data_IF_587147735705
#
_entry.id   IF_587147735705
#
_cell.length_a   1.000
_cell.length_b   1.000
_cell.length_c   1.000
_cell.angle_alpha   90.00
_cell.angle_beta   90.00
_cell.angle_gamma   90.00
#
_symmetry.space_group_name_H-M   'P 1'
#
loop_
_entity.id
_entity.type
_entity.pdbx_description
1 polymer ?
#
# COMPACT_ATOMS: atom_id res chain seq x y z
N UNK A 1 -0.97 31.83 -7.32
CA UNK A 1 -2.58 31.51 -7.04
C UNK A 1 -2.63 30.30 -6.51
N UNK A 2 -3.43 30.64 -5.12
CA UNK A 2 -2.99 29.39 -3.92
C UNK A 2 -3.57 28.18 -4.40
N UNK A 3 -3.02 26.89 -4.02
CA UNK A 3 -3.36 26.04 -3.69
C UNK A 3 -3.91 26.17 -2.43
N UNK A 4 -5.46 26.03 -2.35
CA UNK A 4 -6.14 25.64 -1.17
C UNK A 4 -5.42 24.46 -0.45
N UNK A 5 -4.71 23.86 0.73
CA UNK A 5 -5.06 22.66 1.16
C UNK A 5 -6.19 22.33 0.88
N UNK A 6 -5.75 21.04 0.68
CA UNK A 6 -6.91 19.69 0.47
C UNK A 6 -7.22 19.49 1.48
N UNK A 7 -8.45 20.07 1.90
CA UNK A 7 -9.51 19.73 3.10
C UNK A 7 -8.60 19.43 4.82
N UNK A 8 -8.78 20.38 5.81
CA UNK A 8 -9.14 20.21 6.70
C UNK A 8 -10.32 18.82 6.79
N UNK A 9 -10.04 17.53 6.67
CA UNK A 9 -10.83 16.79 6.83
C UNK A 9 -11.15 16.54 8.44
N UNK A 10 -11.73 17.42 8.72
CA UNK A 10 -12.47 17.30 10.32
C UNK A 10 -13.62 16.19 9.95
N UNK A 11 -13.27 14.87 9.65
CA UNK A 11 -14.34 14.21 9.58
C UNK A 11 -14.01 12.64 10.45
N UNK A 12 -14.22 13.05 11.52
CA UNK A 12 -14.41 12.21 12.48
C UNK A 12 -15.24 10.54 12.08
N UNK A 13 -14.86 10.36 10.88
CA UNK A 13 -14.98 8.77 10.26
C UNK A 13 -15.24 7.53 11.75
N UNK A 14 -16.87 7.90 12.42
CA UNK A 14 -17.14 7.42 12.84
C UNK A 14 -17.10 5.99 12.47
N UNK A 15 -16.23 5.00 12.56
CA UNK A 15 -16.19 3.39 12.21
C UNK A 15 -17.23 2.84 12.16
N UNK A 16 -18.17 2.53 11.66
CA UNK A 16 -19.97 2.10 11.69
C UNK A 16 -19.57 1.22 12.84
N UNK A 17 -20.44 0.85 14.21
CA UNK A 17 -19.96 -0.49 15.02
C UNK A 17 -20.00 -1.68 14.52
N UNK A 18 -20.68 -1.65 13.88
CA UNK A 18 -20.80 -3.38 13.39
C UNK A 18 -19.46 -3.54 12.19
N UNK A 19 -19.13 -2.82 11.61
CA UNK A 19 -17.35 -3.10 11.16
C UNK A 19 -16.57 -3.25 12.39
N UNK A 20 -16.71 -2.77 13.61
CA UNK A 20 -15.63 -2.77 14.70
C UNK A 20 -15.79 -4.16 15.67
N UNK A 21 -17.19 -4.82 15.72
CA UNK A 21 -17.45 -5.72 16.35
C UNK A 21 -16.58 -6.81 15.09
N UNK A 22 -16.72 -6.92 14.24
CA UNK A 22 -15.96 -7.64 12.65
C UNK A 22 -14.64 -7.63 13.03
N UNK A 23 -14.29 -6.55 12.46
CA UNK A 23 -12.97 -6.04 11.96
C UNK A 23 -12.06 -7.13 11.95
N UNK A 24 -11.52 -7.50 13.13
CA UNK A 24 -10.43 -8.88 13.69
C UNK A 24 -10.62 -10.18 12.50
N UNK A 25 -12.05 -10.65 12.26
CA UNK A 25 -12.60 -11.71 12.07
C UNK A 25 -12.56 -10.85 9.56
N UNK A 26 -13.03 -9.91 9.37
CA UNK A 26 -12.67 -9.53 8.25
C UNK A 26 -11.21 -9.61 7.64
N UNK A 27 -10.01 -9.01 8.62
CA UNK A 27 -8.49 -8.83 8.84
C UNK A 27 -8.23 -10.58 8.73
N UNK A 28 -8.43 -10.78 9.54
CA UNK A 28 -8.21 -12.85 9.29
C UNK A 28 -8.63 -13.57 7.71
N UNK A 29 -9.65 -13.39 7.80
CA UNK A 29 -10.18 -13.65 5.94
C UNK A 29 -9.45 -13.01 5.13
N UNK A 30 -8.77 -11.93 5.11
CA UNK A 30 -8.43 -11.45 4.56
C UNK A 30 -6.77 -11.73 3.89
N UNK A 31 -6.63 -12.41 5.38
CA UNK A 31 -5.01 -12.79 5.38
C UNK A 31 -4.10 -11.83 5.96
N UNK A 32 -4.50 -10.92 6.73
CA UNK A 32 -3.78 -9.79 7.11
C UNK A 32 -3.30 -10.39 8.75
N UNK A 33 -2.10 -10.51 8.52
CA UNK A 33 -1.13 -10.61 10.06
C UNK A 33 -1.35 -9.35 10.94
N UNK A 34 -0.89 -9.57 12.16
CA UNK A 34 -0.70 -8.38 13.13
C UNK A 34 0.64 -7.38 12.72
N UNK A 35 1.64 -8.14 12.04
CA UNK A 35 2.76 -7.88 11.77
C UNK A 35 1.96 -6.94 10.53
N UNK A 36 1.63 -7.05 9.84
CA UNK A 36 0.60 -6.25 8.69
C UNK A 36 0.26 -4.78 9.16
N UNK A 37 -0.33 -5.39 10.10
CA UNK A 37 -1.13 -3.99 10.18
C UNK A 37 -0.65 -3.07 11.56
N UNK A 38 1.18 -3.58 12.31
CA UNK A 38 1.43 -2.63 13.37
C UNK A 38 2.79 -2.60 12.44
N UNK A 39 3.30 -2.92 11.45
CA UNK A 39 4.85 -2.13 10.69
C UNK A 39 4.20 -1.88 9.55
N UNK A 40 3.06 -2.26 8.71
CA UNK A 40 2.72 -1.28 7.49
C UNK A 40 1.75 -0.28 7.69
N UNK A 41 0.46 -1.00 8.45
CA UNK A 41 -0.37 -0.18 8.15
C UNK A 41 -0.23 1.17 9.15
N UNK A 42 0.32 0.80 10.05
CA UNK A 42 -0.02 2.20 11.23
C UNK A 42 0.83 2.90 10.87
N UNK A 43 2.07 2.31 10.72
CA UNK A 43 3.53 3.31 10.14
C UNK A 43 2.79 4.15 8.78
N UNK A 44 2.04 3.70 8.35
CA UNK A 44 1.84 4.67 6.68
C UNK A 44 0.68 5.46 7.28
N UNK A 45 0.05 5.36 8.47
CA UNK A 45 -1.30 6.09 9.00
C UNK A 45 -0.76 7.24 9.54
N UNK A 46 0.20 7.22 10.60
CA UNK A 46 1.39 8.18 11.26
C UNK A 46 1.96 8.90 10.66
N UNK A 47 3.06 8.30 9.88
CA UNK A 47 3.79 9.37 8.95
C UNK A 47 3.42 10.00 7.60
N UNK A 48 2.27 9.06 6.89
CA UNK A 48 1.91 9.39 5.18
C UNK A 48 2.63 8.86 4.49
N UNK A 49 3.67 7.88 5.14
CA UNK A 49 5.20 6.82 4.14
C UNK A 49 5.06 5.45 4.28
N UNK A 50 5.54 5.25 3.31
CA UNK A 50 5.58 3.58 3.52
C UNK A 50 7.03 3.53 4.40
N UNK A 51 6.55 2.48 5.12
CA UNK A 51 7.84 1.74 6.28
C UNK A 51 9.39 1.46 5.66
N UNK A 52 10.20 2.27 6.01
CA UNK A 52 11.65 1.92 5.48
C UNK A 52 12.32 0.42 6.35
N UNK A 53 12.57 -0.54 5.69
CA UNK A 53 12.69 -1.52 6.06
C UNK A 53 14.48 -2.08 5.62
N UNK A 54 15.72 -2.77 6.63
CA UNK A 54 16.66 -3.09 6.17
C UNK A 54 16.83 -4.77 6.14
N UNK A 55 17.73 -5.06 5.25
CA UNK A 55 18.26 -6.45 5.18
C UNK A 55 17.39 -6.83 4.03
N UNK A 56 17.96 -8.20 3.70
CA UNK A 56 17.37 -8.77 2.09
C UNK A 56 15.97 -9.58 3.11
N UNK A 57 15.30 -10.00 1.89
CA UNK A 57 13.68 -10.71 2.28
C UNK A 57 14.64 -12.29 2.23
N UNK A 58 14.54 -12.83 3.24
CA UNK A 58 15.00 -14.16 3.82
C UNK A 58 13.77 -15.29 3.79
N UNK A 59 12.16 -14.91 3.17
CA UNK A 59 11.51 -15.73 3.14
C UNK A 59 11.73 -16.18 2.35
N UNK A 60 10.76 -17.70 1.93
CA UNK A 60 10.87 -18.02 0.81
C UNK A 60 9.86 -18.08 -0.13
N UNK A 61 10.25 -18.71 -1.47
CA UNK A 61 9.31 -18.05 -1.99
C UNK A 61 7.82 -18.45 -1.95
N UNK A 62 6.73 -17.74 -2.38
CA UNK A 62 5.25 -18.22 -2.03
C UNK A 62 5.17 -19.53 -2.91
N UNK A 63 5.39 -19.74 -3.73
CA UNK A 63 5.29 -21.23 -4.26
C UNK A 63 5.69 -22.26 -3.68
N UNK A 64 7.26 -22.04 -2.79
CA UNK A 64 7.77 -23.16 -2.12
C UNK A 64 7.64 -23.23 -0.91
N UNK A 65 6.70 -22.24 -0.40
CA UNK A 65 6.88 -22.46 1.05
C UNK A 65 5.48 -22.92 1.53
N UNK A 66 5.51 -23.52 2.80
CA UNK A 66 4.54 -24.46 3.85
C UNK A 66 3.65 -23.62 4.16
N UNK A 67 3.66 -22.21 4.55
CA UNK A 67 2.51 -21.02 4.95
C UNK A 67 1.82 -20.83 3.44
N UNK A 68 0.40 -20.20 4.11
CA UNK A 68 -0.55 -19.30 3.17
C UNK A 68 -0.22 -18.18 2.59
N UNK A 69 -0.02 -18.01 1.68
CA UNK A 69 0.47 -16.83 0.30
C UNK A 69 -0.70 -15.72 0.52
N UNK A 70 -0.85 -14.68 0.00
CA UNK A 70 -1.80 -13.57 -0.34
C UNK A 70 -1.30 -13.83 -1.95
N UNK A 71 -2.24 -14.02 -2.86
CA UNK A 71 -2.14 -13.42 -4.23
C UNK A 71 -0.94 -12.34 -4.85
N UNK A 72 -0.96 -11.47 -4.01
CA UNK A 72 -0.36 -10.52 -4.57
C UNK A 72 1.60 -10.74 -4.41
N UNK A 73 1.56 -12.02 -3.61
CA UNK A 73 3.38 -12.54 -3.15
C UNK A 73 3.50 -13.25 -4.57
N UNK A 74 2.77 -13.85 -5.09
CA UNK A 74 3.39 -14.39 -6.44
C UNK A 74 3.60 -13.59 -7.60
N UNK A 75 3.47 -12.48 -7.41
CA UNK A 75 3.72 -11.39 -8.56
C UNK A 75 4.99 -10.53 -8.06
N UNK A 76 6.38 -10.67 -9.15
CA UNK A 76 7.25 -9.61 -9.03
C UNK A 76 7.64 -8.96 -9.92
N UNK A 77 7.62 -7.09 -8.60
CA UNK A 77 7.33 -5.85 -10.11
C UNK A 77 8.41 -5.74 -10.92
N UNK A 78 8.70 -5.62 -11.87
CA UNK A 78 9.67 -5.51 -12.98
C UNK A 78 10.37 -4.58 -13.29
N UNK A 79 11.10 -4.21 -13.10
CA UNK A 79 12.21 -2.76 -13.58
C UNK A 79 12.25 -2.47 -14.66
N UNK A 80 12.50 -1.31 -14.83
CA UNK A 80 13.85 -1.29 -16.53
C UNK A 80 15.24 -1.32 -16.20
N UNK A 81 15.96 -1.82 -17.02
CA UNK A 81 17.49 -2.00 -17.04
C UNK A 81 18.06 -1.68 -18.57
N UNK A 82 19.28 -0.73 -18.33
CA UNK A 82 20.18 -0.21 -19.73
C UNK A 82 19.44 -0.50 -20.56
N UNK A 83 18.31 -0.67 -21.34
CA UNK A 83 17.75 -0.48 -22.61
C UNK A 83 16.37 1.17 -22.28
N UNK A 84 15.74 1.39 -20.86
CA UNK A 84 15.78 2.34 -20.61
C UNK A 84 15.80 2.69 -19.19
N UNK A 85 15.98 4.30 -19.08
CA UNK A 85 16.12 4.71 -17.75
C UNK A 85 14.87 4.92 -16.86
N UNK A 86 14.81 4.67 -15.68
CA UNK A 86 13.79 4.58 -14.28
C UNK A 86 13.89 6.09 -14.34
N UNK A 87 12.85 6.38 -14.10
CA UNK A 87 12.32 7.72 -13.82
C UNK A 87 12.27 7.86 -11.96
N UNK A 88 12.50 9.40 -11.76
CA UNK A 88 12.82 9.41 -10.50
C UNK A 88 11.76 10.44 -9.77
N UNK A 89 10.40 9.92 -8.97
CA UNK A 89 8.97 9.96 -8.34
C UNK A 89 9.40 10.97 -7.68
N UNK A 90 10.49 11.57 -6.94
CA UNK A 90 10.17 12.63 -6.04
C UNK A 90 10.72 13.80 -6.77
N UNK A 91 11.52 13.93 -7.52
CA UNK A 91 12.25 15.36 -8.27
C UNK A 91 11.65 15.19 -9.68
N UNK A 92 11.07 14.16 -10.23
CA UNK A 92 10.24 14.46 -11.37
C UNK A 92 8.68 14.09 -12.01
N UNK A 93 8.30 14.67 -10.69
CA UNK A 93 6.64 14.02 -10.19
C UNK A 93 5.83 14.97 -11.03
N UNK A 94 6.13 16.19 -11.65
CA UNK A 94 5.55 16.55 -12.59
C UNK A 94 5.43 16.03 -14.03
N UNK A 95 6.14 14.79 -14.85
CA UNK A 95 5.61 14.41 -15.42
C UNK A 95 5.31 12.81 -15.45
N UNK A 96 4.41 12.94 -14.28
CA UNK A 96 3.89 11.49 -13.75
C UNK A 96 2.28 11.83 -13.35
N UNK A 97 1.18 11.12 -13.85
CA UNK A 97 -0.09 10.97 -13.14
C UNK A 97 -0.42 10.16 -12.68
N UNK A 98 -1.17 10.25 -11.90
CA UNK A 98 -2.54 9.01 -11.59
C UNK A 98 -3.89 9.03 -11.67
N UNK A 99 -3.83 9.96 -12.83
CA UNK A 99 -5.56 10.37 -13.17
C UNK A 99 -5.83 9.63 -13.53
N UNK A 100 -7.09 9.27 -13.40
CA UNK A 100 -7.90 8.03 -13.58
C UNK A 100 -9.55 8.17 -14.51
N UNK A 101 -9.80 7.70 -15.82
CA UNK A 101 -10.70 8.26 -16.55
C UNK A 101 -11.68 7.23 -16.52
N UNK A 102 -12.81 7.32 -15.87
CA UNK A 102 -14.21 6.40 -16.18
C UNK A 102 -15.11 6.13 -16.90
N UNK A 103 -15.41 5.77 -17.94
CA UNK A 103 -16.24 5.34 -18.46
C UNK A 103 -15.80 5.15 -20.21
N UNK A 104 -16.59 5.27 -21.39
CA UNK A 104 -16.45 5.01 -22.43
C UNK A 104 -14.81 5.21 -23.28
N UNK A 105 -14.12 5.00 -23.68
CA UNK A 105 -13.19 5.17 -24.41
C UNK A 105 -13.25 5.91 -25.64
#
# INVERSE_FOLDING_TARGET
MGREPFLSADHDLAVPRAIEENLMTMQFDMGYTIEDVEMVVEAMAQTGKEPTFCMGNDKPLAVVSDRAHVLYDYFTQRFAQVTNPAIDPYRESLVMSTDVFLGRQ
#
